data_IF_445155992240
#
_entry.id   IF_445155992240
#
_cell.length_a   1.000
_cell.length_b   1.000
_cell.length_c   1.000
_cell.angle_alpha   90.00
_cell.angle_beta   90.00
_cell.angle_gamma   90.00
#
_symmetry.space_group_name_H-M   'P 1'
#
loop_
_entity.id
_entity.type
_entity.pdbx_description
1 polymer ?
#
# COMPACT_ATOMS: atom_id res chain seq x y z
N UNK A 1 -4.22 -1.36 9.73
CA UNK A 1 -5.55 -2.00 9.05
C UNK A 1 -5.65 -3.64 9.23
N UNK A 2 -6.84 -3.81 9.06
CA UNK A 2 -7.56 -5.02 8.83
C UNK A 2 -6.76 -6.00 7.99
N UNK A 3 -7.04 -5.54 6.84
CA UNK A 3 -6.28 -6.32 5.73
C UNK A 3 -5.11 -7.09 5.74
N UNK A 4 -3.98 -5.91 5.80
CA UNK A 4 -2.49 -6.13 6.43
C UNK A 4 -2.16 -7.51 7.69
N UNK A 5 -3.19 -7.31 8.52
CA UNK A 5 -2.98 -8.18 9.53
C UNK A 5 -3.42 -9.74 9.54
N UNK A 6 -4.40 -9.47 8.38
CA UNK A 6 -5.05 -10.49 8.08
C UNK A 6 -3.49 -11.45 7.22
N UNK A 7 -3.13 -10.83 6.13
CA UNK A 7 -2.10 -10.99 5.02
C UNK A 7 -0.99 -11.38 6.00
N UNK A 8 -0.52 -10.80 7.11
CA UNK A 8 0.29 -11.00 8.25
C UNK A 8 0.35 -12.57 8.89
N UNK A 9 -1.14 -12.95 9.12
CA UNK A 9 -1.90 -14.62 9.73
C UNK A 9 -1.67 -15.29 8.77
N UNK A 10 -2.29 -14.87 7.33
CA UNK A 10 -2.04 -15.92 6.74
C UNK A 10 -0.54 -16.42 6.15
N UNK A 11 0.17 -15.10 6.29
CA UNK A 11 1.77 -15.86 5.73
C UNK A 11 2.51 -16.42 6.68
N UNK A 12 2.01 -15.70 8.26
CA UNK A 12 3.01 -16.36 8.78
C UNK A 12 2.72 -17.77 9.33
N UNK A 13 1.41 -18.12 9.42
CA UNK A 13 0.46 -19.36 9.60
C UNK A 13 1.08 -20.64 8.35
N UNK A 14 0.92 -20.05 7.61
CA UNK A 14 1.63 -21.08 6.13
C UNK A 14 3.51 -21.47 6.77
N UNK A 15 4.12 -20.55 6.68
CA UNK A 15 5.20 -20.48 7.25
C UNK A 15 6.05 -21.25 8.50
N UNK A 16 4.99 -21.23 9.46
CA UNK A 16 4.86 -21.79 11.01
C UNK A 16 4.61 -23.70 10.32
N UNK A 17 4.10 -24.11 8.80
CA UNK A 17 3.68 -24.84 8.36
C UNK A 17 4.64 -26.19 8.48
N UNK A 18 4.82 -27.71 8.86
CA UNK A 18 5.65 -28.31 8.81
C UNK A 18 6.66 -28.47 7.63
N UNK A 19 6.01 -28.25 6.40
CA UNK A 19 6.73 -28.06 5.28
C UNK A 19 7.73 -26.71 5.02
N UNK A 20 8.17 -26.12 6.11
CA UNK A 20 8.65 -24.85 5.66
C UNK A 20 9.66 -24.93 6.47
N UNK A 21 10.30 -26.10 7.59
CA UNK A 21 10.99 -25.97 8.60
C UNK A 21 12.15 -25.69 8.53
N UNK A 22 12.87 -26.61 7.07
CA UNK A 22 14.31 -26.41 6.26
C UNK A 22 14.12 -24.38 6.45
N UNK A 23 13.08 -23.91 6.09
CA UNK A 23 13.03 -22.74 5.37
C UNK A 23 13.58 -22.05 6.60
N UNK A 24 12.68 -22.17 7.92
CA UNK A 24 13.08 -21.42 8.92
C UNK A 24 14.41 -21.63 9.72
N UNK A 25 14.71 -22.84 9.36
CA UNK A 25 16.63 -22.79 9.94
C UNK A 25 17.55 -22.24 9.64
N UNK A 26 16.86 -21.31 8.04
CA UNK A 26 17.76 -20.74 7.46
C UNK A 26 18.03 -19.13 7.71
N UNK A 27 16.50 -18.86 8.27
CA UNK A 27 15.80 -17.70 8.69
C UNK A 27 16.71 -17.64 9.82
N UNK A 28 16.47 -18.34 10.85
CA UNK A 28 16.75 -17.77 12.59
C UNK A 28 17.35 -19.50 12.95
N UNK A 29 18.06 -19.30 14.20
CA UNK A 29 19.04 -20.09 14.62
C UNK A 29 18.13 -20.54 15.78
N UNK A 30 17.64 -19.84 16.81
CA UNK A 30 17.33 -19.50 18.25
C UNK A 30 15.66 -18.65 18.22
N UNK A 31 15.15 -18.39 19.61
CA UNK A 31 14.06 -18.06 19.59
C UNK A 31 14.10 -16.51 19.96
N UNK A 32 15.34 -15.72 20.11
CA UNK A 32 15.74 -14.81 20.05
C UNK A 32 15.57 -13.78 18.59
N UNK A 33 15.99 -14.84 17.58
CA UNK A 33 16.09 -14.43 15.80
C UNK A 33 14.55 -14.74 15.27
N UNK A 34 14.24 -15.74 15.89
CA UNK A 34 12.52 -16.14 15.55
C UNK A 34 11.78 -14.66 15.87
N UNK A 35 11.71 -13.80 17.16
CA UNK A 35 10.87 -13.11 17.75
C UNK A 35 11.49 -11.63 16.84
N UNK A 36 12.81 -11.74 16.92
CA UNK A 36 13.11 -10.56 16.05
C UNK A 36 13.03 -10.10 14.24
N UNK A 37 12.88 -11.83 13.73
CA UNK A 37 12.57 -11.62 12.85
C UNK A 37 11.15 -11.51 12.41
N UNK A 38 10.26 -11.88 13.13
CA UNK A 38 8.44 -12.23 13.66
C UNK A 38 8.60 -10.56 13.82
N UNK A 39 9.14 -10.03 14.68
CA UNK A 39 9.15 -8.21 14.61
C UNK A 39 9.23 -7.30 13.31
N UNK A 40 10.01 -7.62 12.47
CA UNK A 40 10.87 -7.24 11.46
C UNK A 40 9.36 -7.90 10.23
N UNK A 41 8.75 -9.07 9.92
CA UNK A 41 7.90 -8.77 9.17
C UNK A 41 6.36 -8.66 9.50
N UNK A 42 5.94 -8.24 10.81
CA UNK A 42 5.30 -7.32 11.37
C UNK A 42 5.07 -6.05 10.66
N UNK A 43 6.65 -5.53 11.10
CA UNK A 43 7.01 -3.95 10.68
C UNK A 43 6.59 -4.06 9.54
N UNK A 44 6.89 -4.70 8.56
CA UNK A 44 7.25 -4.10 7.08
C UNK A 44 5.93 -4.36 6.46
N UNK A 45 5.18 -5.40 6.57
CA UNK A 45 3.17 -5.82 6.40
C UNK A 45 2.53 -4.67 6.83
N UNK A 46 2.72 -4.05 7.96
CA UNK A 46 2.18 -3.25 8.26
C UNK A 46 2.20 -1.80 8.22
N UNK A 47 3.46 -1.82 7.34
CA UNK A 47 3.74 -0.58 7.00
C UNK A 47 3.28 -0.45 5.12
N UNK A 48 2.71 -1.36 4.71
CA UNK A 48 2.09 -1.63 3.49
C UNK A 48 0.53 -0.52 3.04
N UNK A 49 0.00 -0.83 4.80
CA UNK A 49 -0.84 0.29 5.06
C UNK A 49 -0.32 1.71 4.52
N UNK A 50 -0.66 2.18 3.48
CA UNK A 50 -0.41 3.63 2.90
C UNK A 50 -1.25 4.92 3.01
N UNK A 51 -2.81 4.12 3.98
CA UNK A 51 -4.15 4.89 3.63
C UNK A 51 -4.24 5.35 5.12
N UNK A 52 -4.10 4.44 6.15
CA UNK A 52 -4.55 4.63 7.71
C UNK A 52 -3.82 5.87 8.13
N UNK A 53 -4.64 7.00 8.69
CA UNK A 53 -3.60 7.78 9.35
C UNK A 53 -3.02 8.10 10.54
N UNK A 54 -3.47 7.04 11.38
CA UNK A 54 -2.63 6.62 12.96
C UNK A 54 -1.23 5.76 12.17
N UNK A 55 -1.23 4.99 11.56
CA UNK A 55 -0.28 4.56 11.41
C UNK A 55 0.81 5.09 10.50
N UNK A 56 0.47 5.94 9.49
CA UNK A 56 1.36 7.52 8.76
C UNK A 56 1.54 8.49 9.76
N UNK A 57 0.97 8.76 10.64
CA UNK A 57 1.45 9.47 11.78
C UNK A 57 2.20 8.63 12.71
N UNK A 58 1.92 7.88 12.84
CA UNK A 58 3.31 7.07 13.69
C UNK A 58 4.61 6.72 13.30
N UNK A 59 4.30 6.31 11.98
CA UNK A 59 5.76 6.20 10.66
C UNK A 59 6.61 7.49 10.84
N UNK A 60 5.42 8.46 10.61
CA UNK A 60 6.83 9.97 10.47
C UNK A 60 7.37 10.19 11.65
N UNK A 61 6.80 9.85 13.08
CA UNK A 61 7.01 9.91 14.40
C UNK A 61 8.50 9.33 14.38
N UNK A 62 8.82 8.02 13.83
CA UNK A 62 9.78 7.11 14.13
C UNK A 62 10.70 7.55 13.00
N UNK A 63 10.52 8.38 11.68
CA UNK A 63 11.17 8.81 10.94
C UNK A 63 11.80 9.33 11.29
N UNK A 64 11.44 10.97 11.88
CA UNK A 64 12.24 11.93 12.21
C UNK A 64 12.34 11.50 13.88
N UNK A 65 12.44 10.59 14.83
CA UNK A 65 12.97 10.44 15.83
C UNK A 65 14.80 9.56 14.98
N UNK A 66 14.55 8.49 14.18
CA UNK A 66 15.76 7.85 13.51
C UNK A 66 16.69 8.98 12.98
N UNK A 67 16.03 10.17 12.46
CA UNK A 67 16.85 10.99 11.53
C UNK A 67 17.23 12.16 12.30
N UNK A 68 16.22 12.62 13.09
CA UNK A 68 16.61 14.53 14.19
C UNK A 68 18.37 14.12 14.76
N UNK A 69 18.41 12.74 15.45
CA UNK A 69 19.61 12.24 16.23
C UNK A 69 21.03 12.47 15.95
N UNK A 70 20.84 13.05 14.26
CA UNK A 70 21.95 12.99 13.24
C UNK A 70 22.32 14.71 13.69
N UNK A 71 21.58 15.35 13.57
CA UNK A 71 21.55 17.00 13.45
C UNK A 71 21.77 17.55 14.40
N UNK A 72 21.53 16.99 15.36
CA UNK A 72 21.97 18.01 16.84
C UNK A 72 23.20 17.91 17.19
N UNK A 73 24.04 16.92 16.78
CA UNK A 73 25.31 16.94 17.20
C UNK A 73 26.66 17.63 15.97
N UNK A 74 25.63 18.13 15.08
CA UNK A 74 26.92 18.77 13.99
C UNK A 74 26.70 20.53 14.54
N UNK A 75 26.43 21.07 15.64
CA UNK A 75 26.43 22.50 16.01
C UNK A 75 27.71 22.84 16.52
N UNK A 76 28.74 22.66 16.21
CA UNK A 76 29.87 24.13 15.92
C UNK A 76 30.84 23.59 14.79
N UNK A 77 30.73 25.09 14.25
CA UNK A 77 30.86 25.26 12.50
C UNK A 77 32.21 25.26 12.39
N UNK A 78 32.43 25.17 11.27
CA UNK A 78 34.02 25.70 10.30
C UNK A 78 33.98 25.29 8.92
N UNK A 79 34.57 26.36 7.75
CA UNK A 79 34.29 26.71 6.84
C UNK A 79 34.08 25.27 5.54
N UNK A 80 33.97 25.38 4.16
CA UNK A 80 34.07 24.08 3.55
C UNK A 80 35.19 24.02 2.75
N UNK A 81 36.40 22.89 3.24
CA UNK A 81 37.13 22.17 2.37
C UNK A 81 36.86 21.10 1.65
N UNK A 82 37.11 21.42 0.33
CA UNK A 82 36.64 20.13 -0.33
C UNK A 82 38.01 18.56 -0.02
N UNK A 83 37.09 17.45 -0.63
CA UNK A 83 37.44 16.56 -0.63
C UNK A 83 37.00 15.36 0.43
N UNK A 84 35.84 15.07 0.77
CA UNK A 84 35.26 13.87 1.74
C UNK A 84 35.50 12.65 1.40
N UNK A 85 36.81 12.10 1.61
CA UNK A 85 37.25 10.81 2.56
C UNK A 85 36.25 10.34 2.92
N UNK A 86 35.64 9.62 2.86
CA UNK A 86 34.89 8.24 4.19
C UNK A 86 35.87 8.03 5.58
N UNK A 87 35.65 8.96 6.45
CA UNK A 87 35.92 8.61 7.99
C UNK A 87 34.97 8.35 8.47
N UNK A 88 34.85 6.99 8.82
CA UNK A 88 33.77 6.21 9.46
C UNK A 88 34.09 6.71 10.83
N UNK A 89 33.11 7.84 11.73
CA UNK A 89 33.27 8.49 12.94
C UNK A 89 32.17 7.69 13.85
N UNK A 90 33.40 7.09 15.22
CA UNK A 90 32.58 6.57 16.29
C UNK A 90 31.96 6.99 16.89
N UNK A 91 30.49 7.41 16.54
CA UNK A 91 29.45 7.86 17.47
C UNK A 91 28.23 7.76 16.96
N UNK A 92 28.13 6.23 16.11
CA UNK A 92 27.04 5.43 15.90
C UNK A 92 26.50 4.83 17.16
N UNK A 93 25.38 5.66 17.95
CA UNK A 93 24.87 4.16 19.48
C UNK A 93 24.38 3.39 18.48
N UNK A 94 24.65 1.86 18.80
CA UNK A 94 23.79 0.54 18.08
C UNK A 94 22.84 0.43 17.99
N UNK A 95 21.74 1.22 18.76
CA UNK A 95 20.52 1.04 18.98
C UNK A 95 19.58 2.31 18.16
N UNK A 96 20.55 3.40 17.53
CA UNK A 96 20.04 4.80 16.15
C UNK A 96 20.12 3.78 15.09
N UNK A 97 21.36 2.85 15.05
CA UNK A 97 21.36 2.15 13.34
C UNK A 97 20.37 1.26 13.17
N UNK A 98 19.80 0.81 14.74
CA UNK A 98 18.48 -0.49 14.30
C UNK A 98 17.53 0.18 13.99
N UNK A 99 17.29 1.35 14.76
CA UNK A 99 16.03 2.21 14.47
C UNK A 99 15.79 2.83 13.37
N UNK A 100 17.44 3.31 12.53
CA UNK A 100 17.09 3.89 11.09
C UNK A 100 16.87 2.75 10.59
N UNK A 101 17.35 1.59 10.61
CA UNK A 101 17.58 0.65 9.66
C UNK A 101 15.93 -0.13 9.61
N UNK A 102 15.36 -0.15 10.52
CA UNK A 102 13.98 -0.27 10.89
C UNK A 102 13.17 0.67 9.86
N UNK A 103 13.22 1.76 9.75
CA UNK A 103 12.44 2.95 9.28
C UNK A 103 12.67 2.90 8.19
N UNK A 104 13.98 2.43 7.74
CA UNK A 104 14.60 2.38 5.82
C UNK A 104 13.24 0.97 5.64
N UNK A 105 13.89 0.11 6.24
CA UNK A 105 13.28 -1.27 5.49
C UNK A 105 11.68 -0.77 5.46
N UNK A 106 10.68 -0.33 5.96
CA UNK A 106 9.55 0.16 6.19
C UNK A 106 9.19 0.90 5.06
N UNK A 107 10.12 1.84 4.60
CA UNK A 107 10.06 3.04 3.68
C UNK A 107 10.20 2.31 2.28
N UNK A 108 11.31 1.37 2.09
CA UNK A 108 11.77 0.18 0.69
C UNK A 108 10.18 -0.61 0.37
N UNK A 109 9.85 -1.19 1.61
CA UNK A 109 8.40 -1.55 1.49
C UNK A 109 7.39 -0.76 0.97
N UNK A 110 7.25 0.26 1.41
CA UNK A 110 6.14 1.38 0.93
C UNK A 110 6.24 1.62 -0.48
N UNK A 111 7.49 1.75 -0.84
CA UNK A 111 8.26 2.39 -2.38
C UNK A 111 8.01 1.06 -3.67
N UNK A 112 7.94 0.47 -2.84
CA UNK A 112 7.71 -1.38 -3.80
C UNK A 112 6.61 -1.47 -3.92
N UNK A 113 5.52 -1.87 -3.27
CA UNK A 113 4.11 -1.56 -2.96
C UNK A 113 3.65 -0.95 -4.35
N UNK A 114 3.98 0.74 -4.12
CA UNK A 114 3.20 1.81 -5.30
C UNK A 114 5.09 2.28 -6.21
N UNK A 115 5.44 1.56 -6.50
CA UNK A 115 6.87 1.36 -7.50
C UNK A 115 6.41 1.86 -8.92
N UNK A 116 5.05 0.97 -9.11
CA UNK A 116 4.14 1.66 -10.86
C UNK A 116 4.16 2.90 -10.53
N UNK A 117 4.33 3.84 -9.76
CA UNK A 117 4.04 5.62 -9.73
C UNK A 117 5.46 5.92 -10.11
N UNK A 118 6.51 5.22 -9.82
CA UNK A 118 7.40 6.29 -9.82
C UNK A 118 8.64 5.16 -11.24
N UNK A 119 7.81 4.74 -11.95
CA UNK A 119 8.25 4.55 -13.66
C UNK A 119 7.86 5.23 -14.34
N UNK A 120 7.78 4.92 -16.11
CA UNK A 120 7.29 5.38 -16.91
C UNK A 120 6.24 5.56 -17.14
N UNK A 121 5.66 6.65 -17.84
CA UNK A 121 4.06 7.07 -17.85
C UNK A 121 3.60 5.56 -18.32
N UNK A 122 3.70 4.85 -19.03
CA UNK A 122 2.57 3.67 -19.77
C UNK A 122 2.76 2.32 -18.91
N UNK A 123 3.82 2.36 -17.45
CA UNK A 123 3.17 1.62 -17.06
C UNK A 123 3.38 1.90 -15.72
N UNK A 124 3.14 3.30 -15.50
CA UNK A 124 2.01 4.00 -14.50
C UNK A 124 0.53 3.54 -14.68
N UNK A 125 0.60 4.31 -15.89
CA UNK A 125 -0.69 4.25 -16.21
C UNK A 125 -1.46 2.59 -16.15
N UNK A 126 -0.52 1.93 -16.82
CA UNK A 126 -1.28 0.28 -17.08
C UNK A 126 -1.68 -0.03 -15.93
N UNK A 127 -1.01 -0.09 -14.48
CA UNK A 127 -1.21 -0.40 -13.31
C UNK A 127 -2.71 0.48 -12.51
N UNK A 128 -2.60 1.85 -12.77
CA UNK A 128 -3.22 2.78 -12.76
C UNK A 128 -4.22 2.16 -12.89
N UNK A 129 -4.99 1.78 -14.31
CA UNK A 129 -6.07 1.31 -15.17
C UNK A 129 -6.32 0.11 -14.45
N UNK A 130 -5.48 -0.54 -13.97
CA UNK A 130 -6.13 -2.50 -13.74
C UNK A 130 -6.56 -1.90 -12.34
N UNK A 131 -6.03 -1.22 -11.11
CA UNK A 131 -6.56 -0.93 -9.97
C UNK A 131 -8.06 -0.01 -9.82
N UNK A 132 -8.21 0.97 -10.89
CA UNK A 132 -9.34 1.56 -11.34
C UNK A 132 -10.66 0.69 -11.70
N UNK A 133 -10.19 -0.60 -12.62
CA UNK A 133 -11.22 -1.50 -13.23
C UNK A 133 -11.77 -2.20 -12.28
N UNK A 134 -10.49 -2.79 -11.15
CA UNK A 134 -10.69 -3.68 -9.77
C UNK A 134 -11.92 -2.82 -9.54
N UNK A 135 -11.70 -2.11 -9.11
CA UNK A 135 -12.32 -0.77 -8.08
C UNK A 135 -14.25 -0.81 -8.75
N UNK A 136 -14.18 -0.39 -9.58
CA UNK A 136 -15.24 0.10 -10.71
C UNK A 136 -15.81 -1.71 -10.74
N UNK A 137 -15.31 -2.59 -10.97
CA UNK A 137 -16.35 -3.77 -10.08
C UNK A 137 -16.32 -3.87 -9.08
N UNK A 138 -16.05 -3.98 -8.53
CA UNK A 138 -16.40 -4.13 -7.33
C UNK A 138 -17.94 -3.02 -6.59
N UNK A 139 -17.85 -1.97 -7.32
CA UNK A 139 -18.91 -0.57 -7.19
C UNK A 139 -19.97 -1.05 -7.93
N UNK A 140 -19.32 -2.31 -9.01
CA UNK A 140 -20.58 -2.37 -10.22
C UNK A 140 -21.47 -3.64 -9.45
N UNK A 141 -20.83 -4.35 -8.94
CA UNK A 141 -21.42 -5.33 -8.27
C UNK A 141 -22.04 -5.16 -6.78
N UNK A 142 -22.03 -3.68 -6.76
CA UNK A 142 -22.63 -3.65 -5.45
C UNK A 142 -21.84 -3.79 -3.93
N UNK A 143 -20.28 -4.20 -4.03
CA UNK A 143 -19.61 -4.47 -2.76
C UNK A 143 -19.05 -3.85 -2.26
N UNK A 144 -18.98 -1.90 -3.00
CA UNK A 144 -18.51 -0.81 -2.75
C UNK A 144 -19.91 0.06 -3.05
N UNK A 145 -19.61 0.90 -2.04
CA UNK A 145 -20.75 2.64 -2.36
C UNK A 145 -20.46 3.30 -3.31
N UNK A 146 -19.08 3.69 -3.25
CA UNK A 146 -17.91 4.13 -4.13
C UNK A 146 -17.91 4.26 -5.42
N UNK A 147 -18.16 5.25 -6.48
CA UNK A 147 -18.05 5.09 -7.53
C UNK A 147 -16.92 5.75 -7.67
N UNK A 148 -15.69 4.82 -8.46
CA UNK A 148 -14.37 5.01 -8.42
C UNK A 148 -13.77 6.50 -9.66
N UNK A 149 -15.09 6.85 -10.68
CA UNK A 149 -15.01 7.59 -11.29
C UNK A 149 -15.06 8.38 -11.21
N UNK A 150 -15.81 9.09 -9.79
CA UNK A 150 -16.14 10.69 -8.96
C UNK A 150 -14.78 11.13 -8.70
N UNK A 151 -14.27 10.89 -7.76
CA UNK A 151 -12.89 11.14 -7.26
C UNK A 151 -11.58 10.99 -7.41
N UNK A 152 -11.22 9.68 -8.88
CA UNK A 152 -9.80 9.40 -8.76
C UNK A 152 -8.69 10.11 -9.66
N UNK A 153 -9.59 11.39 -10.20
CA UNK A 153 -8.64 12.33 -10.77
C UNK A 153 -7.76 13.13 -9.83
N UNK A 154 -8.87 13.60 -8.72
CA UNK A 154 -7.96 14.36 -7.82
C UNK A 154 -7.82 13.85 -6.73
N UNK A 155 -8.04 12.52 -6.47
CA UNK A 155 -7.55 11.08 -5.52
C UNK A 155 -6.13 10.90 -5.82
N UNK A 156 -5.86 10.91 -7.40
CA UNK A 156 -4.64 10.44 -7.77
C UNK A 156 -3.68 11.50 -7.67
N UNK A 157 -4.14 13.07 -8.21
CA UNK A 157 -2.86 14.00 -7.47
C UNK A 157 -2.53 14.25 -6.71
N UNK A 158 -4.04 14.13 -5.49
CA UNK A 158 -3.35 14.09 -4.03
C UNK A 158 -2.24 12.93 -3.25
N UNK A 159 -2.34 11.53 -3.98
CA UNK A 159 -1.99 10.53 -3.95
C UNK A 159 -0.56 10.73 -3.78
N UNK A 160 0.03 11.49 -4.96
CA UNK A 160 1.61 11.93 -5.87
C UNK A 160 1.78 13.05 -4.62
N UNK A 161 0.89 14.04 -4.72
CA UNK A 161 1.47 15.34 -3.85
C UNK A 161 1.19 15.02 -2.20
N UNK A 162 1.11 13.65 -1.80
CA UNK A 162 1.13 13.42 -0.19
C UNK A 162 1.39 12.38 0.33
N UNK A 163 2.01 11.31 -0.92
CA UNK A 163 2.28 10.24 -0.87
C UNK A 163 3.46 9.92 -1.34
N UNK A 164 3.28 9.65 -2.78
CA UNK A 164 4.40 8.97 -3.66
C UNK A 164 5.72 10.13 -3.59
N UNK A 165 6.01 11.40 -3.97
CA UNK A 165 6.72 12.16 -4.01
C UNK A 165 7.85 12.54 -2.12
N UNK A 166 6.70 12.92 -1.10
CA UNK A 166 7.52 12.98 -0.05
C UNK A 166 8.53 11.04 0.03
N UNK A 167 7.80 10.09 0.09
CA UNK A 167 8.03 8.98 -0.29
C UNK A 167 9.52 8.69 -1.41
N UNK A 168 9.23 9.28 -2.34
CA UNK A 168 10.87 8.90 -3.62
C UNK A 168 11.76 10.07 -2.79
N UNK A 169 11.36 11.36 -1.63
CA UNK A 169 12.27 11.86 -1.65
C UNK A 169 13.19 11.46 -0.14
N UNK A 170 12.21 10.80 0.50
CA UNK A 170 12.62 10.45 1.68
C UNK A 170 14.02 9.20 1.30
N UNK A 171 13.70 8.06 0.35
CA UNK A 171 14.34 7.34 -0.25
C UNK A 171 15.86 7.84 -1.09
N UNK A 172 15.68 9.17 -1.62
CA UNK A 172 16.59 9.89 -2.18
C UNK A 172 17.79 10.20 -0.92
N UNK A 173 16.89 10.70 -0.18
CA UNK A 173 17.54 11.45 1.26
C UNK A 173 18.56 10.38 2.13
N UNK A 174 18.27 9.05 2.00
CA UNK A 174 19.00 8.35 2.90
C UNK A 174 19.98 7.05 1.80
N UNK A 175 20.15 7.43 0.79
CA UNK A 175 21.43 7.01 -0.40
C UNK A 175 21.53 5.71 -0.02
N UNK A 176 20.89 4.72 -0.07
CA UNK A 176 20.45 3.53 0.01
C UNK A 176 20.18 2.65 -1.35
N UNK A 177 19.21 3.38 -2.38
CA UNK A 177 19.05 3.38 -4.12
C UNK A 177 19.96 3.57 -4.76
N UNK A 178 21.08 4.65 -4.00
CA UNK A 178 22.01 5.01 -5.11
C UNK A 178 21.51 6.04 -6.07
N UNK A 179 21.82 5.80 -7.41
CA UNK A 179 21.31 6.51 -8.58
C UNK A 179 19.82 6.02 -9.18
N UNK A 180 19.37 4.93 -8.39
CA UNK A 180 17.99 4.78 -8.94
C UNK A 180 17.18 5.56 -8.35
N UNK A 181 17.34 5.72 -7.06
CA UNK A 181 16.11 7.32 -5.94
C UNK A 181 16.21 8.59 -7.28
N UNK A 182 17.32 8.50 -7.68
CA UNK A 182 17.02 9.89 -8.42
C UNK A 182 16.01 9.75 -9.38
N UNK A 183 16.12 8.91 -10.38
CA UNK A 183 15.53 8.13 -11.62
C UNK A 183 13.66 8.08 -10.89
N UNK A 184 13.73 7.57 -9.66
CA UNK A 184 12.51 7.25 -9.23
C UNK A 184 11.71 8.57 -8.80
N UNK A 185 12.61 9.24 -8.23
CA UNK A 185 11.85 10.59 -7.81
C UNK A 185 11.39 11.49 -9.15
N UNK A 186 12.19 11.81 -10.11
CA UNK A 186 12.28 12.36 -11.32
C UNK A 186 10.59 11.51 -12.19
N UNK A 187 10.54 10.37 -12.07
CA UNK A 187 9.21 10.05 -12.50
C UNK A 187 7.93 10.05 -12.07
N UNK A 188 8.21 10.05 -10.64
CA UNK A 188 6.98 10.49 -9.55
C UNK A 188 6.38 11.86 -10.15
N UNK A 189 7.42 12.94 -10.12
CA UNK A 189 7.24 14.48 -10.55
C UNK A 189 6.71 14.50 -11.93
N UNK A 190 7.33 13.73 -12.99
CA UNK A 190 6.53 14.04 -14.22
C UNK A 190 5.35 13.23 -14.81
N UNK A 191 5.15 11.92 -14.14
CA UNK A 191 3.83 11.43 -13.63
C UNK A 191 2.47 12.39 -12.62
N UNK A 192 3.36 12.68 -11.87
CA UNK A 192 2.49 14.11 -11.48
C UNK A 192 1.72 15.10 -12.43
N UNK A 193 2.77 15.44 -13.09
CA UNK A 193 2.71 16.34 -14.01
C UNK A 193 1.54 16.13 -15.20
N UNK A 194 2.10 14.60 -15.58
CA UNK A 194 1.41 14.24 -17.16
C UNK A 194 0.16 13.99 -16.25
N UNK A 195 -0.13 13.84 -15.11
CA UNK A 195 -1.70 13.12 -14.56
C UNK A 195 -2.58 14.80 -14.40
N UNK A 196 -1.75 15.64 -13.89
CA UNK A 196 -2.45 16.94 -13.83
C UNK A 196 -3.04 17.19 -15.17
N UNK A 197 -2.08 17.15 -16.42
CA UNK A 197 -2.83 17.56 -17.49
C UNK A 197 -3.78 16.54 -18.64
N UNK A 198 -3.80 14.91 -18.27
CA UNK A 198 -4.45 13.86 -18.98
C UNK A 198 -5.09 13.29 -18.07
N UNK A 199 -5.21 13.25 -17.04
CA UNK A 199 -5.67 12.52 -15.91
C UNK A 199 -6.94 12.38 -16.23
N UNK A 200 -8.06 13.74 -16.61
CA UNK A 200 -9.52 13.97 -16.76
C UNK A 200 -9.86 12.82 -18.17
N UNK A 201 -9.29 13.28 -18.93
CA UNK A 201 -9.65 12.35 -20.18
C UNK A 201 -9.39 11.04 -19.85
N UNK A 202 -7.94 10.30 -19.23
CA UNK A 202 -7.70 9.32 -19.20
C UNK A 202 -8.98 8.60 -18.00
N UNK A 203 -9.24 9.19 -16.98
CA UNK A 203 -10.04 8.74 -15.83
C UNK A 203 -11.78 8.49 -16.71
N UNK A 204 -11.96 9.54 -18.09
CA UNK A 204 -13.21 9.05 -18.73
C UNK A 204 -12.84 7.77 -19.98
N UNK A 205 -12.01 7.65 -20.23
CA UNK A 205 -11.49 6.66 -21.31
C UNK A 205 -11.44 5.57 -20.33
N UNK A 206 -11.07 5.29 -18.50
CA UNK A 206 -11.17 3.93 -17.85
C UNK A 206 -12.91 3.66 -17.94
N UNK A 207 -13.51 4.57 -17.35
CA UNK A 207 -14.67 4.54 -17.28
C UNK A 207 -15.48 3.92 -18.25
N UNK A 208 -15.15 4.70 -19.80
CA UNK A 208 -15.81 4.02 -21.08
C UNK A 208 -15.54 2.29 -21.58
N UNK A 209 -13.96 2.22 -20.57
CA UNK A 209 -13.48 0.33 -20.75
C UNK A 209 -14.13 -0.41 -19.56
N UNK A 210 -14.41 0.33 -18.87
CA UNK A 210 -15.37 -0.29 -17.73
C UNK A 210 -16.74 -0.69 -17.74
N UNK A 211 -17.37 0.59 -18.53
CA UNK A 211 -18.57 -0.15 -19.02
C UNK A 211 -18.70 -0.87 -20.02
N UNK A 212 -17.62 -1.05 -21.05
CA UNK A 212 -17.87 -2.15 -22.20
C UNK A 212 -17.31 -3.36 -21.67
N UNK A 213 -15.93 -3.46 -20.86
CA UNK A 213 -16.44 -4.92 -20.05
C UNK A 213 -17.46 -5.94 -19.57
N UNK A 214 -18.59 -4.75 -19.02
CA UNK A 214 -19.38 -5.33 -18.19
C UNK A 214 -20.78 -5.45 -19.25
N UNK A 215 -21.15 -4.95 -20.36
CA UNK A 215 -21.82 -5.35 -21.55
C UNK A 215 -21.28 -6.55 -22.28
N UNK A 216 -20.02 -6.80 -22.05
CA UNK A 216 -19.30 -7.76 -23.03
C UNK A 216 -19.92 -9.26 -22.37
N UNK A 217 -19.36 -9.04 -20.83
CA UNK A 217 -20.53 -10.11 -19.91
C UNK A 217 -21.55 -10.49 -19.51
N UNK A 218 -22.26 -9.47 -20.24
CA UNK A 218 -23.99 -10.08 -20.33
C UNK A 218 -24.20 -10.31 -21.51
N UNK A 219 -24.50 -12.04 -21.14
CA UNK A 219 -25.10 -12.78 -22.92
C UNK A 219 -26.18 -12.03 -23.14
N UNK A 220 -25.86 -11.73 -24.61
CA UNK A 220 -27.39 -11.13 -25.27
C UNK A 220 -28.29 -12.25 -25.59
N UNK A 221 -28.99 -12.94 -24.91
CA UNK A 221 -30.16 -13.65 -25.18
C UNK A 221 -31.15 -13.62 -24.34
N UNK A 222 -32.11 -13.03 -23.90
CA UNK A 222 -33.47 -13.00 -23.27
C UNK A 222 -34.45 -11.80 -24.90
N UNK A 223 -34.07 -12.66 -25.91
CA UNK A 223 -35.34 -12.05 -26.03
C UNK A 223 -37.01 -12.86 -25.97
N UNK A 224 -37.26 -11.55 -25.36
CA UNK A 224 -38.72 -12.18 -24.78
C UNK A 224 -39.61 -12.92 -25.63
N UNK A 225 -40.02 -14.12 -25.25
CA UNK A 225 -40.70 -15.08 -25.72
C UNK A 225 -42.14 -14.84 -24.50
N UNK A 226 -42.94 -13.83 -25.26
CA UNK A 226 -44.42 -13.98 -24.48
C UNK A 226 -45.16 -14.91 -25.43
N UNK A 227 -45.61 -15.57 -24.05
CA UNK A 227 -46.94 -16.72 -24.52
C UNK A 227 -47.60 -16.59 -22.98
N UNK A 228 -48.68 -16.54 -23.04
CA UNK A 228 -50.06 -16.08 -22.45
C UNK A 228 -50.09 -17.55 -21.33
N UNK A 229 -50.96 -17.32 -19.97
CA UNK A 229 -51.78 -17.72 -19.16
C UNK A 229 -51.18 -18.83 -18.03
N UNK A 230 -51.74 -18.20 -17.38
CA UNK A 230 -51.54 -19.60 -15.76
C UNK A 230 -51.53 -18.67 -14.19
N UNK A 231 -52.24 -18.11 -14.42
CA UNK A 231 -52.52 -17.46 -12.66
C UNK A 231 -52.96 -18.21 -11.67
N UNK A 232 -52.07 -17.80 -10.65
CA UNK A 232 -52.97 -18.92 -9.49
C UNK A 232 -52.28 -18.09 -8.15
N UNK A 233 -52.57 -17.72 -7.13
CA UNK A 233 -52.32 -16.50 -6.72
C UNK A 233 -52.22 -17.40 -4.79
N UNK A 234 -51.21 -17.21 -4.32
CA UNK A 234 -51.81 -16.74 -2.37
C UNK A 234 -51.50 -17.94 -1.75
N UNK A 235 -51.13 -18.28 -0.48
CA UNK A 235 -50.71 -17.15 0.20
C UNK A 235 -49.59 -16.98 1.18
N UNK A 236 -49.51 -15.67 1.65
CA UNK A 236 -48.03 -15.63 2.75
C UNK A 236 -47.91 -15.98 3.88
N UNK A 237 -47.25 -16.24 4.71
CA UNK A 237 -46.80 -17.56 5.67
C UNK A 237 -45.42 -17.00 6.67
N UNK A 238 -45.49 -16.60 7.96
CA UNK A 238 -45.11 -16.46 8.93
C UNK A 238 -43.71 -16.56 9.55
N UNK A 239 -42.71 -15.88 9.81
CA UNK A 239 -42.15 -15.98 10.67
C UNK A 239 -40.17 -16.86 10.46
N UNK A 240 -39.50 -16.06 11.52
CA UNK A 240 -37.93 -16.71 11.40
C UNK A 240 -37.18 -15.38 12.14
N UNK A 241 -38.04 -14.50 13.49
CA UNK A 241 -36.84 -13.74 14.34
C UNK A 241 -35.64 -14.83 14.81
N UNK A 242 -34.29 -14.55 14.64
CA UNK A 242 -33.29 -15.29 15.67
C UNK A 242 -32.04 -14.07 15.66
N UNK A 243 -32.61 -14.04 17.01
CA UNK A 243 -31.16 -12.95 18.11
C UNK A 243 -30.29 -13.99 18.21
N UNK A 244 -28.70 -14.03 18.45
CA UNK A 244 -27.92 -13.70 19.47
C UNK A 244 -26.55 -13.91 18.72
N UNK A 245 -25.57 -12.81 19.73
CA UNK A 245 -24.80 -12.32 20.38
C UNK A 245 -23.33 -13.40 20.01
N UNK A 246 -22.23 -12.92 19.91
CA UNK A 246 -21.15 -13.51 20.79
C UNK A 246 -20.12 -12.11 20.62
N UNK A 247 -19.78 -11.74 21.84
CA UNK A 247 -18.91 -10.86 22.21
C UNK A 247 -17.84 -11.13 22.44
N UNK A 248 -16.41 -11.26 22.01
CA UNK A 248 -15.29 -11.14 23.07
C UNK A 248 -14.60 -10.56 22.73
N UNK A 249 -14.01 -9.51 23.36
CA UNK A 249 -12.91 -8.21 24.26
C UNK A 249 -11.91 -9.26 24.48
N UNK A 250 -10.76 -8.10 23.65
CA UNK A 250 -9.32 -8.01 25.23
C UNK A 250 -8.30 -8.68 24.42
N UNK A 251 -7.13 -8.51 23.47
CA UNK A 251 -6.49 -8.63 23.45
C UNK A 251 -4.96 -7.02 23.02
N UNK A 252 -5.08 -5.96 23.42
CA UNK A 252 -3.65 -5.91 24.02
C UNK A 252 -2.58 -5.56 23.57
N UNK A 253 -2.54 -4.23 22.78
CA UNK A 253 -1.59 -3.64 22.17
C UNK A 253 -0.21 -3.36 23.39
#
# INVERSE_FOLDING_TARGET
>A
SVAEQNSFNVAWNLLMGKGYEHLRKCIYSNEAELERFRQLVVNTIIATDLHDKDLVARRNKRWEKAFRTTNANSGKSKPPSKRRKRKGTAGDNPGNNDRKATVIVEALMQASDISHTMQHWHVYLKWNKRLFLEMHHAYADGQSDIDPSEGWYEGELAFFDNTVIPLAKKLKECDIVGVGADEMLNYALVNRRDWEHKGKRTVHDFSMEARRRKSATRPSSIQSFNSSTGSFSIPLGAAGKASNNNSLSSLGY
#
